data_IF_723411774040
#
_entry.id   IF_723411774040
#
_cell.length_a   1.000
_cell.length_b   1.000
_cell.length_c   1.000
_cell.angle_alpha   90.00
_cell.angle_beta   90.00
_cell.angle_gamma   90.00
#
_symmetry.space_group_name_H-M   'P 1'
#
loop_
_entity.id
_entity.type
_entity.pdbx_description
1 polymer ?
#
# COMPACT_ATOMS: atom_id res chain seq x y z
N UNK A 1 -45.88 -11.56 -34.83
CA UNK A 1 -45.15 -9.94 -34.73
C UNK A 1 -44.89 -9.09 -33.30
N UNK A 2 -44.09 -9.25 -32.62
CA UNK A 2 -42.69 -9.04 -32.57
C UNK A 2 -42.96 -7.53 -31.37
N UNK A 3 -42.30 -7.96 -30.50
CA UNK A 3 -41.67 -6.76 -29.74
C UNK A 3 -41.30 -7.27 -28.51
N UNK A 4 -40.16 -8.10 -28.21
CA UNK A 4 -39.18 -8.20 -27.56
C UNK A 4 -38.12 -7.43 -27.73
N UNK A 5 -38.36 -6.05 -26.69
CA UNK A 5 -37.54 -4.72 -27.07
C UNK A 5 -36.85 -5.08 -25.64
N UNK A 6 -36.13 -5.79 -25.13
CA UNK A 6 -34.71 -5.82 -24.29
C UNK A 6 -33.78 -5.01 -24.76
N UNK A 7 -33.52 -4.06 -23.69
CA UNK A 7 -32.55 -2.96 -24.33
C UNK A 7 -31.46 -3.62 -23.70
N UNK A 8 -30.38 -3.67 -24.95
CA UNK A 8 -29.50 -5.02 -24.66
C UNK A 8 -28.11 -3.42 -23.98
N UNK A 9 -28.85 -2.46 -23.46
CA UNK A 9 -28.24 -1.64 -22.42
C UNK A 9 -27.89 -1.73 -21.38
N UNK A 10 -29.04 -2.20 -20.39
CA UNK A 10 -28.91 -3.02 -19.14
C UNK A 10 -27.90 -4.52 -18.75
N UNK A 11 -26.97 -5.10 -19.67
CA UNK A 11 -26.34 -5.93 -19.63
C UNK A 11 -24.95 -6.14 -18.72
N UNK A 12 -24.40 -4.22 -18.97
CA UNK A 12 -23.00 -4.19 -18.76
C UNK A 12 -22.68 -3.70 -17.51
N UNK A 13 -23.70 -3.55 -16.72
CA UNK A 13 -23.12 -2.55 -15.63
C UNK A 13 -23.06 -3.39 -14.30
N UNK A 14 -23.02 -4.76 -14.66
CA UNK A 14 -22.64 -5.94 -13.36
C UNK A 14 -21.45 -6.22 -13.36
N UNK A 15 -20.14 -5.66 -14.61
CA UNK A 15 -18.92 -5.85 -14.44
C UNK A 15 -18.63 -5.63 -12.90
N UNK A 16 -18.23 -6.02 -11.71
CA UNK A 16 -18.02 -5.51 -10.76
C UNK A 16 -16.93 -4.69 -10.67
N UNK A 17 -17.51 -3.88 -10.10
CA UNK A 17 -16.39 -2.13 -10.71
C UNK A 17 -15.46 -3.07 -10.01
N UNK A 18 -14.30 -2.63 -10.12
CA UNK A 18 -13.00 -3.43 -9.64
C UNK A 18 -12.89 -1.73 -8.42
N UNK A 19 -13.01 -2.11 -7.19
CA UNK A 19 -13.10 -0.96 -6.29
C UNK A 19 -12.41 -1.82 -5.47
N UNK A 20 -11.16 -1.29 -5.57
CA UNK A 20 -9.92 -1.49 -4.33
C UNK A 20 -10.12 -0.81 -2.88
N UNK A 21 -10.44 -1.74 -2.13
CA UNK A 21 -10.63 -1.12 -0.81
C UNK A 21 -10.40 0.25 -0.02
N UNK A 22 -11.56 0.75 0.17
CA UNK A 22 -11.27 2.06 1.20
C UNK A 22 -10.55 1.84 2.62
N UNK A 23 -9.80 3.05 2.84
CA UNK A 23 -9.53 2.81 4.71
C UNK A 23 -8.36 2.17 4.96
N UNK A 24 -7.71 1.00 4.21
CA UNK A 24 -6.38 0.78 4.59
C UNK A 24 -5.23 1.38 5.20
N UNK A 25 -5.09 1.10 6.50
CA UNK A 25 -3.75 1.88 6.76
C UNK A 25 -2.52 0.90 6.70
N UNK A 26 -1.66 1.95 6.01
CA UNK A 26 -0.14 1.85 5.12
C UNK A 26 0.56 2.15 5.66
N UNK A 27 1.85 1.42 6.24
CA UNK A 27 2.59 2.19 6.44
C UNK A 27 4.27 2.42 5.28
N UNK A 28 4.17 3.12 4.98
CA UNK A 28 5.34 3.55 3.80
C UNK A 28 6.84 3.81 4.49
N UNK A 29 7.79 3.01 3.90
CA UNK A 29 9.40 3.65 4.45
C UNK A 29 10.10 3.32 3.26
N UNK A 30 10.38 4.92 3.20
CA UNK A 30 11.34 5.18 2.23
C UNK A 30 12.26 6.41 2.49
N UNK A 31 13.86 6.17 2.36
CA UNK A 31 14.90 7.31 2.50
C UNK A 31 14.42 8.67 2.12
N UNK A 32 13.89 8.72 0.64
CA UNK A 32 13.58 9.84 0.12
C UNK A 32 12.26 10.58 0.65
N UNK A 33 12.29 11.59 1.24
CA UNK A 33 11.00 12.65 1.58
C UNK A 33 10.26 12.99 0.89
N UNK A 34 10.81 13.45 -0.52
CA UNK A 34 10.21 13.39 -1.92
C UNK A 34 9.00 12.17 -2.09
N UNK A 35 10.06 10.89 -2.13
CA UNK A 35 9.19 9.69 -2.96
C UNK A 35 7.85 9.38 -1.73
N UNK A 36 8.07 9.64 -0.44
CA UNK A 36 7.41 9.75 0.73
C UNK A 36 5.99 10.18 0.49
N UNK A 37 6.18 11.92 -0.07
CA UNK A 37 4.99 12.81 -0.08
C UNK A 37 4.03 12.62 -1.47
N UNK A 38 5.13 12.37 -2.19
CA UNK A 38 4.45 11.71 -3.44
C UNK A 38 3.45 10.25 -3.33
N UNK A 39 4.37 9.20 -2.65
CA UNK A 39 3.46 8.21 -2.05
C UNK A 39 2.20 8.38 -1.24
N UNK A 40 2.56 9.44 -0.19
CA UNK A 40 1.41 9.17 0.60
C UNK A 40 0.30 10.14 -0.33
N UNK A 41 0.03 11.46 -0.84
CA UNK A 41 -0.52 12.02 -1.56
C UNK A 41 -1.46 10.60 -2.97
N UNK A 42 -0.97 10.35 -2.90
CA UNK A 42 -1.53 9.19 -3.98
C UNK A 42 -2.12 7.92 -2.99
N UNK A 43 -2.11 7.60 -2.05
CA UNK A 43 -2.81 6.94 -0.96
C UNK A 43 -3.94 7.73 -0.77
N UNK A 44 -3.31 8.60 -0.08
CA UNK A 44 -4.72 9.35 0.46
C UNK A 44 -5.89 9.55 -0.60
N UNK A 45 -5.49 10.04 -1.85
CA UNK A 45 -6.14 9.78 -2.88
C UNK A 45 -7.21 8.75 -3.14
N UNK A 46 -6.32 7.32 -2.99
CA UNK A 46 -7.37 6.19 -3.03
C UNK A 46 -8.14 6.02 -1.60
N UNK A 47 -8.48 7.02 -1.18
CA UNK A 47 -8.98 7.08 0.69
C UNK A 47 -8.16 5.72 1.53
N UNK A 48 -7.13 5.94 1.45
CA UNK A 48 -5.91 5.32 2.25
C UNK A 48 -5.68 5.81 3.55
N UNK A 49 -5.51 5.30 4.94
CA UNK A 49 -4.71 6.18 5.81
C UNK A 49 -3.03 5.84 5.53
N UNK A 50 -2.43 6.85 5.22
CA UNK A 50 -1.12 6.29 4.88
C UNK A 50 -0.11 6.97 6.16
N UNK A 51 0.62 5.79 6.84
CA UNK A 51 1.96 6.36 8.19
C UNK A 51 2.85 6.27 7.40
N UNK A 52 4.35 7.35 7.14
CA UNK A 52 4.74 7.81 6.44
C UNK A 52 6.27 7.98 7.56
N UNK A 53 7.39 6.73 6.90
CA UNK A 53 8.32 6.98 7.91
C UNK A 53 10.11 6.91 7.05
N UNK A 54 10.92 7.43 7.32
CA UNK A 54 12.37 7.24 6.87
C UNK A 54 12.97 6.56 7.16
N UNK A 55 12.49 5.72 8.16
CA UNK A 55 13.40 4.56 8.73
C UNK A 55 13.07 3.40 9.15
N UNK A 56 13.52 2.08 8.90
CA UNK A 56 13.19 0.99 9.12
C UNK A 56 13.17 0.61 10.82
N UNK A 57 13.86 0.99 11.22
CA UNK A 57 13.84 0.98 12.99
C UNK A 57 13.00 1.77 13.68
N UNK A 58 12.48 2.58 13.61
CA UNK A 58 10.98 2.98 13.20
C UNK A 58 9.78 2.76 12.83
N UNK A 59 9.83 2.14 11.70
CA UNK A 59 9.12 1.47 11.13
C UNK A 59 9.06 0.03 11.87
N UNK A 60 10.00 -0.73 12.23
CA UNK A 60 9.59 -1.59 13.34
C UNK A 60 9.14 -1.22 14.65
N UNK A 61 9.37 -0.24 15.56
CA UNK A 61 9.06 0.11 16.19
C UNK A 61 7.59 0.49 16.37
N UNK A 62 6.75 1.18 15.46
CA UNK A 62 5.83 1.31 15.26
C UNK A 62 5.12 -0.41 15.64
N UNK A 63 5.28 -1.03 14.31
CA UNK A 63 5.15 -2.07 13.78
C UNK A 63 4.69 -3.40 15.32
N UNK A 64 5.90 -3.25 16.02
CA UNK A 64 5.85 -3.63 17.15
C UNK A 64 5.22 -3.33 18.59
N UNK A 65 5.17 -1.97 18.47
CA UNK A 65 4.53 -1.18 19.67
C UNK A 65 2.36 -1.77 19.61
N UNK A 66 1.84 -2.18 18.33
CA UNK A 66 0.39 -2.76 18.06
C UNK A 66 -0.01 -1.94 18.59
N UNK A 67 -0.15 -0.44 18.32
CA UNK A 67 -0.70 0.70 19.00
C UNK A 67 -1.86 0.79 17.36
N UNK A 68 -0.62 0.73 16.16
CA UNK A 68 -1.21 1.26 15.07
C UNK A 68 -1.68 -0.39 14.36
N UNK A 69 -2.17 -1.10 13.98
CA UNK A 69 -2.81 -1.85 13.26
C UNK A 69 -2.15 -1.36 11.72
N UNK A 70 -1.26 -1.79 11.00
CA UNK A 70 -1.17 -1.63 9.71
C UNK A 70 -1.84 -2.65 9.01
N UNK A 71 -2.49 -2.47 7.43
CA UNK A 71 -3.16 -3.52 6.71
C UNK A 71 -1.65 -3.71 5.75
N UNK A 72 -0.80 -3.12 5.46
CA UNK A 72 -0.13 -3.18 4.44
C UNK A 72 1.38 -2.20 4.88
N UNK A 73 2.41 -2.79 4.52
CA UNK A 73 3.50 -2.04 4.28
C UNK A 73 4.03 -1.88 3.18
N UNK A 74 4.53 -1.02 2.64
CA UNK A 74 5.55 -0.29 1.73
C UNK A 74 6.62 -0.28 1.85
N UNK A 75 7.42 -0.64 1.37
CA UNK A 75 9.17 -0.27 1.53
C UNK A 75 9.84 -0.50 0.36
N UNK A 76 10.74 0.53 0.15
CA UNK A 76 11.71 0.97 -0.84
C UNK A 76 12.99 -0.54 -0.48
N UNK A 77 13.66 -0.96 -1.22
CA UNK A 77 14.11 -2.10 -0.75
C UNK A 77 15.93 -1.55 -1.21
N UNK A 78 15.89 -0.45 -1.98
CA UNK A 78 17.34 0.41 -2.54
C UNK A 78 17.66 1.25 -1.06
N UNK A 79 17.59 0.99 -0.39
CA UNK A 79 17.99 1.82 1.08
C UNK A 79 19.80 1.71 0.95
N UNK A 80 20.64 2.54 0.66
CA UNK A 80 22.01 2.26 0.82
C UNK A 80 22.51 2.24 2.39
N UNK A 81 21.73 2.75 3.39
CA UNK A 81 22.13 3.24 5.13
C UNK A 81 21.31 2.14 5.43
N UNK A 82 19.94 1.45 5.51
CA UNK A 82 19.25 0.43 6.12
C UNK A 82 19.24 -0.91 5.14
N UNK A 83 18.90 -1.96 5.53
CA UNK A 83 18.49 -3.08 5.44
C UNK A 83 17.14 -3.33 5.22
N UNK A 84 16.62 -2.37 4.29
CA UNK A 84 15.08 -2.62 3.95
C UNK A 84 14.59 -4.51 3.62
N UNK A 85 15.57 -5.54 3.56
CA UNK A 85 15.94 -6.46 3.75
C UNK A 85 15.62 -7.28 4.69
N UNK A 86 15.78 -6.66 5.91
CA UNK A 86 15.82 -6.62 7.61
C UNK A 86 14.44 -6.67 7.89
N UNK A 87 14.16 -5.37 7.38
CA UNK A 87 12.35 -5.30 8.01
C UNK A 87 11.65 -6.10 6.67
N UNK A 88 11.97 -6.75 6.08
CA UNK A 88 11.25 -7.58 5.36
C UNK A 88 10.96 -8.44 5.46
N UNK A 89 12.04 -9.34 6.19
CA UNK A 89 12.31 -10.49 7.29
C UNK A 89 12.17 -10.52 8.40
N UNK A 90 12.28 -9.29 9.23
CA UNK A 90 11.47 -9.21 10.24
C UNK A 90 9.65 -9.10 10.29
N UNK A 91 9.28 -8.24 9.59
CA UNK A 91 7.93 -8.23 9.44
C UNK A 91 7.50 -9.83 9.23
N UNK A 92 8.17 -10.57 8.01
CA UNK A 92 7.91 -11.74 7.49
C UNK A 92 7.61 -13.15 8.49
N UNK A 93 8.57 -12.77 9.54
CA UNK A 93 8.91 -13.74 11.00
C UNK A 93 7.95 -13.35 12.09
N UNK A 94 7.71 -11.98 12.49
CA UNK A 94 7.45 -11.61 13.60
C UNK A 94 5.91 -11.56 13.11
N UNK A 95 5.26 -11.30 12.41
CA UNK A 95 3.71 -10.50 11.90
C UNK A 95 3.33 -11.13 10.49
N UNK A 96 2.00 -11.56 10.54
CA UNK A 96 1.47 -11.76 9.48
C UNK A 96 0.91 -10.84 8.35
N UNK A 97 1.61 -9.47 7.93
CA UNK A 97 1.52 -8.72 7.55
C UNK A 97 2.05 -8.41 5.97
N UNK A 98 0.94 -8.00 4.92
CA UNK A 98 1.51 -8.26 3.42
C UNK A 98 2.63 -6.62 3.29
N UNK A 99 3.70 -7.40 2.18
CA UNK A 99 4.54 -6.09 2.42
C UNK A 99 4.86 -5.94 0.56
N UNK A 100 4.42 -4.62 0.06
CA UNK A 100 5.53 -4.28 -1.32
C UNK A 100 6.70 -3.91 -0.98
N UNK A 101 7.42 -4.36 -2.02
CA UNK A 101 8.49 -3.82 -2.22
C UNK A 101 8.99 -2.80 -3.14
N UNK A 102 9.54 -2.13 -3.33
CA UNK A 102 9.85 -1.19 -4.34
C UNK A 102 10.95 -1.19 -4.71
N UNK A 103 11.13 -0.70 -6.08
CA UNK A 103 12.61 -0.59 -6.46
C UNK A 103 12.96 0.71 -6.89
N UNK A 104 13.30 1.58 -6.47
CA UNK A 104 14.07 3.21 -6.94
C UNK A 104 15.25 2.99 -8.01
N UNK A 105 14.16 3.11 -8.95
CA UNK A 105 15.32 3.13 -10.36
C UNK A 105 16.55 4.68 -10.07
N UNK A 106 17.83 4.40 -9.60
CA UNK A 106 18.76 5.25 -9.60
C UNK A 106 19.31 5.89 -11.15
N UNK A 107 18.86 6.63 -11.80
CA UNK A 107 19.36 6.65 -13.22
C UNK A 107 20.41 8.16 -12.84
#
# INVERSE_FOLDING_TARGET
MASMGGDPRQMMEDAAEDKFPEGLRILAVDEDSVCLKVLEDLLRGCKYHPTTVMDAKTALKMLRAGKEVFDLVITDMCMPDMDGFKLLELIRHEMDLPVISTLTAQF
#
